data_IF_899407571352
#
_entry.id   IF_899407571352
#
_cell.length_a   1.000
_cell.length_b   1.000
_cell.length_c   1.000
_cell.angle_alpha   90.00
_cell.angle_beta   90.00
_cell.angle_gamma   90.00
#
_symmetry.space_group_name_H-M   'P 1'
#
loop_
_entity.id
_entity.type
_entity.pdbx_description
1 polymer ?
#
# COMPACT_ATOMS: atom_id res chain seq x y z
N UNK A 1 8.61 -9.48 0.87
CA UNK A 1 9.57 -8.38 1.93
C UNK A 1 9.39 -8.48 3.11
N UNK A 2 7.60 -8.36 3.28
CA UNK A 2 7.25 -8.00 5.16
C UNK A 2 8.44 -9.60 5.60
N UNK A 3 7.76 -10.93 5.44
CA UNK A 3 8.29 -11.98 5.95
C UNK A 3 9.67 -11.82 6.32
N UNK A 4 10.40 -11.71 5.58
CA UNK A 4 12.06 -11.59 6.40
C UNK A 4 12.37 -10.40 6.57
N UNK A 5 11.52 -8.82 6.64
CA UNK A 5 12.22 -7.92 7.67
C UNK A 5 11.62 -8.35 9.31
N UNK A 6 10.94 -8.98 8.77
CA UNK A 6 10.18 -9.55 10.25
C UNK A 6 10.81 -10.68 11.02
N UNK A 7 11.23 -11.63 10.52
CA UNK A 7 12.27 -12.66 10.94
C UNK A 7 13.97 -11.67 10.84
N UNK A 8 14.43 -10.79 10.75
CA UNK A 8 15.54 -10.17 10.32
C UNK A 8 15.32 -8.81 11.46
N UNK A 9 14.52 -8.75 12.06
CA UNK A 9 14.27 -7.09 12.93
C UNK A 9 13.46 -7.51 14.22
N UNK A 10 13.45 -6.52 15.20
CA UNK A 10 13.00 -6.42 16.44
C UNK A 10 11.57 -5.76 16.42
N UNK A 11 11.47 -5.35 15.19
CA UNK A 11 9.91 -4.72 14.72
C UNK A 11 8.90 -5.57 14.88
N UNK A 12 7.76 -4.96 15.02
CA UNK A 12 6.48 -5.67 14.92
C UNK A 12 6.26 -4.76 13.40
N UNK A 13 6.11 -6.26 12.72
CA UNK A 13 5.99 -5.62 11.21
C UNK A 13 4.46 -6.09 10.39
N UNK A 14 3.89 -5.35 10.23
CA UNK A 14 2.73 -5.69 9.60
C UNK A 14 2.40 -5.26 8.08
N UNK A 15 1.51 -5.71 7.45
CA UNK A 15 1.27 -5.86 5.96
C UNK A 15 -0.47 -5.80 5.59
N UNK A 16 -0.61 -5.43 4.34
CA UNK A 16 -1.59 -5.48 3.94
C UNK A 16 -1.80 -6.44 2.19
N UNK A 17 -2.69 -6.87 1.90
CA UNK A 17 -2.75 -7.78 1.00
C UNK A 17 -3.11 -6.51 -0.20
N UNK A 18 -2.74 -6.38 -1.52
CA UNK A 18 -2.72 -5.40 -1.98
C UNK A 18 -3.78 -6.28 -3.33
N UNK A 19 -3.19 -7.89 -3.25
CA UNK A 19 -3.76 -8.81 -4.70
C UNK A 19 -4.12 -10.13 -3.76
N UNK A 20 -5.23 -10.67 -4.28
CA UNK A 20 -6.03 -11.46 -3.35
C UNK A 20 -6.42 -11.04 -1.83
N UNK A 21 -6.67 -12.30 -0.94
CA UNK A 21 -7.09 -12.08 0.45
C UNK A 21 -5.88 -12.22 1.19
N UNK A 22 -6.07 -11.73 2.62
CA UNK A 22 -5.58 -11.50 3.94
C UNK A 22 -5.23 -13.25 3.95
N UNK A 23 -5.96 -14.39 3.62
CA UNK A 23 -5.83 -15.53 4.26
C UNK A 23 -4.79 -16.15 2.91
N UNK A 24 -5.21 -15.80 2.00
CA UNK A 24 -4.05 -16.25 0.50
C UNK A 24 -2.30 -15.61 0.90
N UNK A 25 -2.73 -14.31 1.14
CA UNK A 25 -1.24 -13.76 1.55
C UNK A 25 -0.12 -14.42 3.05
N UNK A 26 -1.42 -14.80 3.92
CA UNK A 26 -0.79 -15.66 4.83
C UNK A 26 0.42 -16.81 4.49
N UNK A 27 -1.01 -17.40 3.53
CA UNK A 27 0.05 -18.87 3.42
C UNK A 27 0.98 -18.45 2.51
N UNK A 28 0.91 -17.58 1.98
CA UNK A 28 2.50 -16.95 1.19
C UNK A 28 3.28 -17.29 1.62
N UNK A 29 3.14 -16.28 2.96
CA UNK A 29 4.55 -15.45 4.13
C UNK A 29 4.47 -17.01 4.76
N UNK A 30 3.99 -17.73 4.94
CA UNK A 30 4.06 -19.18 5.34
C UNK A 30 4.67 -20.04 5.24
N UNK A 31 4.74 -20.03 3.79
CA UNK A 31 5.11 -21.18 3.10
C UNK A 31 6.68 -20.79 2.59
N UNK A 32 7.28 -19.20 3.27
CA UNK A 32 8.54 -18.97 3.07
C UNK A 32 9.09 -18.75 4.52
N UNK A 33 7.96 -18.28 5.58
CA UNK A 33 8.79 -18.59 6.72
C UNK A 33 7.48 -18.86 7.74
N UNK A 34 7.52 -20.23 8.11
CA UNK A 34 6.84 -20.81 8.39
C UNK A 34 6.30 -20.49 9.81
N UNK A 35 7.15 -19.70 10.78
CA UNK A 35 7.51 -19.54 11.96
C UNK A 35 6.89 -17.72 11.71
N UNK A 36 6.80 -17.14 10.42
CA UNK A 36 6.67 -15.39 10.61
C UNK A 36 5.56 -14.86 11.71
N UNK A 37 6.03 -13.99 12.34
CA UNK A 37 5.57 -12.81 13.13
C UNK A 37 4.86 -12.05 12.34
N UNK A 38 4.73 -11.44 11.26
CA UNK A 38 3.83 -10.52 10.36
C UNK A 38 2.51 -10.31 10.91
N UNK A 39 1.65 -9.47 11.54
CA UNK A 39 0.69 -9.01 11.26
C UNK A 39 0.14 -8.91 10.14
N UNK A 40 -1.02 -9.16 9.56
CA UNK A 40 -1.95 -8.97 8.12
C UNK A 40 -2.84 -8.31 8.68
N UNK A 41 -3.13 -6.96 8.39
CA UNK A 41 -4.21 -6.13 8.09
C UNK A 41 -5.29 -6.57 7.20
N UNK A 42 -6.82 -6.57 7.30
CA UNK A 42 -7.70 -6.34 6.14
C UNK A 42 -7.42 -5.06 5.08
N UNK A 43 -7.37 -5.45 3.99
CA UNK A 43 -7.44 -4.27 3.24
C UNK A 43 -8.85 -3.17 3.48
N UNK A 44 -8.93 -1.69 3.83
CA UNK A 44 -9.49 -1.33 3.88
C UNK A 44 -10.89 -1.07 2.11
N UNK A 45 -9.94 -1.20 1.03
CA UNK A 45 -10.98 -1.09 0.15
C UNK A 45 -10.69 -2.42 -0.53
N UNK A 46 -11.86 -3.09 -0.75
CA UNK A 46 -11.55 -4.20 -1.71
C UNK A 46 -11.48 -3.42 -3.27
N UNK A 47 -10.47 -4.23 -4.11
CA UNK A 47 -10.63 -3.62 -5.21
C UNK A 47 -9.47 -4.86 -6.09
N UNK A 48 -9.53 -5.08 -7.34
CA UNK A 48 -8.74 -6.06 -8.20
C UNK A 48 -7.43 -5.47 -8.25
N UNK A 49 -6.48 -5.90 -8.16
CA UNK A 49 -5.00 -5.66 -8.76
C UNK A 49 -5.08 -4.57 -9.89
N UNK A 50 -4.71 -3.40 -9.73
CA UNK A 50 -4.51 -2.41 -10.73
C UNK A 50 -6.25 -1.84 -11.20
N UNK A 51 -7.27 -1.84 -10.15
CA UNK A 51 -8.05 -1.50 -10.04
C UNK A 51 -8.19 0.22 -9.70
N UNK A 52 -8.77 1.17 -10.72
CA UNK A 52 -8.57 2.53 -10.43
C UNK A 52 -9.70 2.87 -9.57
N UNK A 53 -9.61 3.50 -8.14
CA UNK A 53 -10.54 4.13 -7.10
C UNK A 53 -10.28 5.26 -7.14
N UNK A 54 -11.10 5.96 -7.15
CA UNK A 54 -10.92 7.81 -6.84
C UNK A 54 -10.01 7.73 -5.02
N UNK A 55 -10.79 6.88 -4.67
CA UNK A 55 -10.58 7.15 -3.39
C UNK A 55 -8.55 7.05 -3.03
N UNK A 56 -8.02 5.90 -4.01
CA UNK A 56 -6.48 5.77 -4.22
C UNK A 56 -5.90 7.09 -4.56
N UNK A 57 -6.28 7.73 -5.62
CA UNK A 57 -5.60 8.97 -6.43
C UNK A 57 -5.85 9.59 -5.05
N UNK A 58 -6.86 10.23 -4.13
CA UNK A 58 -7.15 11.47 -3.40
C UNK A 58 -6.08 10.96 -2.52
N UNK A 59 -5.85 9.93 -1.44
CA UNK A 59 -5.13 9.73 -0.87
C UNK A 59 -3.39 9.71 -1.48
N UNK A 60 -3.45 9.55 -2.44
CA UNK A 60 -2.04 9.37 -3.05
C UNK A 60 -1.75 10.95 -3.04
N UNK A 61 -2.35 11.74 -3.79
CA UNK A 61 -2.09 13.21 -3.73
C UNK A 61 -2.20 13.87 -2.47
N UNK A 62 -2.87 13.24 -1.29
CA UNK A 62 -2.77 14.31 -0.11
C UNK A 62 -1.60 14.08 0.37
N UNK A 63 -1.14 12.44 0.30
CA UNK A 63 0.40 12.03 0.83
C UNK A 63 1.18 13.10 0.32
N UNK A 64 1.11 13.76 -1.22
CA UNK A 64 2.42 14.47 -2.18
C UNK A 64 1.96 15.65 -1.78
N UNK A 65 0.90 16.80 -1.10
CA UNK A 65 0.69 17.61 -0.79
C UNK A 65 1.28 17.62 0.97
N UNK A 66 1.33 16.82 1.56
CA UNK A 66 1.60 16.66 2.98
C UNK A 66 2.97 16.23 3.00
N UNK A 67 3.53 15.30 2.21
CA UNK A 67 4.84 14.90 3.09
C UNK A 67 6.11 15.33 1.93
N UNK A 68 5.31 16.15 0.82
CA UNK A 68 5.94 16.27 -0.26
C UNK A 68 6.91 14.49 -1.22
N UNK A 69 6.46 14.06 -0.76
CA UNK A 69 6.58 12.77 -1.59
C UNK A 69 6.02 11.85 -1.96
N UNK A 70 6.79 11.49 -3.06
CA UNK A 70 5.97 11.32 -4.62
C UNK A 70 5.75 9.65 -4.30
N UNK A 71 4.75 9.48 -3.81
CA UNK A 71 4.10 7.55 -3.69
C UNK A 71 4.04 6.69 -4.70
N UNK A 72 3.97 5.62 -5.24
CA UNK A 72 3.64 4.78 -6.09
C UNK A 72 1.77 5.03 -6.18
N UNK A 73 1.52 4.28 -7.34
CA UNK A 73 -0.53 4.62 -7.43
C UNK A 73 -0.56 3.24 -7.70
N UNK A 74 0.21 2.02 -7.22
CA UNK A 74 -0.59 0.92 -7.73
C UNK A 74 -0.91 0.08 -6.50
N UNK A 75 0.66 0.51 -5.42
CA UNK A 75 0.24 -0.36 -4.07
C UNK A 75 0.07 0.75 -2.63
N UNK A 76 0.82 1.41 -2.63
CA UNK A 76 1.11 2.50 -1.20
C UNK A 76 -0.08 2.98 -1.17
N UNK A 77 -1.52 3.62 -2.35
CA UNK A 77 -2.50 4.29 -1.54
C UNK A 77 -3.57 2.99 -0.56
N UNK A 78 -3.63 1.80 -1.06
CA UNK A 78 -4.15 0.50 -0.21
C UNK A 78 -3.21 0.74 1.37
N UNK A 79 -2.00 0.28 1.17
CA UNK A 79 -0.97 0.34 2.27
C UNK A 79 -1.64 2.10 3.14
N UNK A 80 -1.52 2.82 2.81
CA UNK A 80 -1.49 3.89 3.81
C UNK A 80 -3.48 4.11 3.58
N UNK A 81 -4.40 3.74 3.09
CA UNK A 81 -5.63 3.63 4.05
C UNK A 81 -5.91 2.86 4.79
N UNK A 82 -5.22 1.58 4.29
CA UNK A 82 -5.06 0.18 5.73
C UNK A 82 -3.77 1.34 6.56
N UNK A 83 -3.38 1.47 6.84
CA UNK A 83 -2.74 2.34 8.29
C UNK A 83 -3.23 3.44 9.05
N UNK A 84 -3.76 4.14 8.48
CA UNK A 84 -4.36 5.32 8.82
C UNK A 84 -5.44 4.63 9.32
N UNK A 85 -6.21 3.95 9.02
CA UNK A 85 -7.80 2.75 9.48
C UNK A 85 -7.77 2.51 10.73
N UNK A 86 -6.17 2.10 10.86
CA UNK A 86 -5.51 0.94 11.85
C UNK A 86 -4.98 1.67 12.85
N UNK A 87 -4.86 3.43 12.80
CA UNK A 87 -3.52 3.69 13.90
C UNK A 87 -4.08 3.45 15.72
N UNK A 88 -5.22 2.77 15.88
CA UNK A 88 -5.48 2.40 17.08
C UNK A 88 -4.31 0.95 17.80
N UNK A 89 -4.18 0.08 16.67
CA UNK A 89 -3.61 -0.78 16.60
C UNK A 89 -2.09 -0.57 16.78
N UNK A 90 -1.14 0.68 16.41
CA UNK A 90 -0.20 1.08 16.40
C UNK A 90 0.39 1.82 18.10
N UNK A 91 0.72 1.51 18.65
CA UNK A 91 1.45 2.19 20.34
C UNK A 91 2.80 3.00 20.32
N UNK A 92 3.52 2.62 19.15
CA UNK A 92 4.80 3.58 19.18
C UNK A 92 5.08 4.03 17.61
N UNK A 93 5.50 5.04 17.39
CA UNK A 93 5.85 5.59 16.28
C UNK A 93 5.88 4.54 14.98
N UNK A 94 5.00 4.83 13.97
CA UNK A 94 5.42 4.17 12.82
C UNK A 94 6.21 4.28 11.90
N UNK A 95 7.35 3.28 11.46
CA UNK A 95 7.42 3.49 9.66
C UNK A 95 7.47 2.92 8.78
N UNK A 96 6.72 3.94 7.80
CA UNK A 96 5.98 3.24 6.19
C UNK A 96 7.18 3.09 5.81
N UNK A 97 7.09 1.82 5.36
CA UNK A 97 8.19 1.43 3.72
C UNK A 97 7.72 1.15 2.88
N UNK A 98 8.43 2.29 1.97
CA UNK A 98 7.86 2.64 0.65
C UNK A 98 8.92 2.08 -0.30
N UNK A 99 8.35 1.00 -0.82
CA UNK A 99 9.22 -0.49 -1.44
C UNK A 99 9.04 0.40 -3.26
N UNK A 100 8.13 1.88 -3.57
CA UNK A 100 7.60 2.10 -4.69
C UNK A 100 9.25 2.02 -5.88
N UNK A 101 8.94 1.41 -7.09
CA UNK A 101 9.01 2.17 -8.39
C UNK A 101 8.35 2.85 -8.56
N UNK A 102 8.81 3.83 -9.32
CA UNK A 102 7.83 5.33 -10.22
C UNK A 102 7.60 5.00 -11.35
N UNK A 103 8.18 4.03 -12.02
CA UNK A 103 8.66 4.09 -13.03
C UNK A 103 7.22 3.51 -14.05
N UNK A 104 5.87 3.21 -13.68
CA UNK A 104 4.99 2.83 -13.60
C UNK A 104 4.05 4.00 -13.64
N UNK A 105 4.43 5.44 -12.61
CA UNK A 105 3.45 6.14 -12.23
C UNK A 105 2.60 7.13 -13.55
N UNK A 106 3.56 7.48 -14.37
CA UNK A 106 2.74 8.43 -15.56
C UNK A 106 2.14 7.34 -16.20
N UNK A 107 1.66 6.44 -16.38
CA UNK A 107 1.10 5.23 -17.26
C UNK A 107 -0.42 5.02 -16.17
N UNK A 108 -0.21 5.38 -15.05
CA UNK A 108 -1.24 4.69 -14.14
C UNK A 108 -2.22 6.30 -14.27
N UNK A 109 -1.42 7.28 -13.59
CA UNK A 109 -2.18 8.43 -14.02
C UNK A 109 -2.77 8.70 -15.26
N UNK A 110 -2.13 8.53 -16.34
CA UNK A 110 -2.96 8.43 -17.99
C UNK A 110 -4.29 7.12 -17.77
N UNK A 111 -4.29 6.68 -16.84
CA UNK A 111 -5.54 5.51 -16.94
C UNK A 111 -6.60 6.49 -16.15
N UNK A 112 -6.12 6.89 -14.96
CA UNK A 112 -7.02 7.82 -14.11
C UNK A 112 -7.45 8.47 -14.91
N UNK A 113 -7.04 9.77 -15.72
CA UNK A 113 -7.36 10.81 -16.53
C UNK A 113 -8.56 10.34 -17.29
N UNK A 114 -8.34 9.09 -17.77
CA UNK A 114 -9.07 8.78 -19.24
C UNK A 114 -10.31 8.06 -18.27
N UNK A 115 -10.44 7.29 -17.41
CA UNK A 115 -11.26 6.70 -16.54
C UNK A 115 -12.61 7.66 -16.07
N UNK A 116 -12.14 8.74 -15.32
CA UNK A 116 -12.58 9.72 -14.60
C UNK A 116 -13.02 10.74 -15.21
N UNK A 117 -12.45 10.94 -16.62
CA UNK A 117 -12.36 12.39 -17.08
C UNK A 117 -11.97 13.26 -16.48
N UNK A 118 -10.56 13.35 -15.86
CA UNK A 118 -9.64 14.69 -15.42
C UNK A 118 -9.01 15.40 -16.05
N UNK A 119 -8.27 16.37 -15.84
CA UNK A 119 -7.50 16.83 -16.09
C UNK A 119 -5.85 16.61 -15.99
N UNK A 120 -5.20 17.06 -16.33
CA UNK A 120 -3.76 16.41 -16.48
C UNK A 120 -3.23 16.10 -15.05
N UNK A 121 -2.96 14.73 -14.73
CA UNK A 121 -2.35 14.51 -13.75
C UNK A 121 -0.97 14.80 -13.68
N UNK A 122 -0.31 14.79 -14.38
CA UNK A 122 1.54 14.80 -14.76
C UNK A 122 1.73 15.52 -13.52
N UNK A 123 2.79 14.42 -13.02
CA UNK A 123 3.65 14.85 -11.38
C UNK A 123 4.94 15.73 -12.21
N UNK A 124 4.43 17.27 -11.61
CA UNK A 124 5.23 18.27 -11.42
C UNK A 124 6.18 18.30 -10.77
#
# INVERSE_FOLDING_TARGET
SAAFLARNSRFSVFTTPCVGSPQYLAKQIFALVPDSKVRILPPVIKAYFGELKLDFLRIWQRLKEQTSITFELLYDPQGWLTLLANLSVFSKPVLYIHQGGLGGLASQLARYERKFGLESLAVK
#
